data_IF_198512871770
#
_entry.id   IF_198512871770
#
_cell.length_a   1.000
_cell.length_b   1.000
_cell.length_c   1.000
_cell.angle_alpha   90.00
_cell.angle_beta   90.00
_cell.angle_gamma   90.00
#
_symmetry.space_group_name_H-M   'P 1'
#
loop_
_entity.id
_entity.type
_entity.pdbx_description
1 polymer ?
#
# COMPACT_ATOMS: atom_id res chain seq x y z
N UNK A 1 7.24 33.96 41.76
CA UNK A 1 6.79 32.63 41.48
C UNK A 1 5.87 33.38 39.66
N UNK A 2 6.52 32.96 38.71
CA UNK A 2 5.94 33.37 37.70
C UNK A 2 5.85 31.73 36.57
N UNK A 3 4.33 31.59 36.76
CA UNK A 3 4.22 30.57 35.86
C UNK A 3 4.27 30.62 34.65
N UNK A 4 4.98 30.47 33.93
CA UNK A 4 5.77 30.47 32.40
C UNK A 4 4.43 29.77 31.42
N UNK A 5 3.50 30.50 31.03
CA UNK A 5 2.51 30.32 30.01
C UNK A 5 3.43 29.38 29.01
N UNK A 6 4.02 28.17 28.73
CA UNK A 6 4.42 27.66 27.61
C UNK A 6 3.55 27.59 26.55
N UNK A 7 3.64 28.44 25.70
CA UNK A 7 2.56 28.85 24.37
C UNK A 7 2.43 27.47 23.79
N UNK A 8 1.32 26.66 23.93
CA UNK A 8 0.87 25.34 22.86
C UNK A 8 1.75 25.42 21.02
N UNK A 9 2.66 25.63 20.69
CA UNK A 9 3.08 25.63 19.12
C UNK A 9 1.96 24.68 18.52
N UNK A 10 1.15 26.06 17.85
CA UNK A 10 0.24 25.01 16.97
C UNK A 10 0.34 23.80 16.18
N UNK A 11 0.43 22.56 16.46
CA UNK A 11 0.84 21.18 15.62
C UNK A 11 0.40 21.46 13.88
N UNK A 12 1.55 21.76 12.90
CA UNK A 12 1.40 21.26 11.57
C UNK A 12 0.77 19.93 11.32
N UNK A 13 -0.16 19.88 11.11
CA UNK A 13 -0.91 18.43 10.85
C UNK A 13 -0.95 18.61 9.06
N UNK A 14 0.19 17.70 8.72
CA UNK A 14 0.08 17.63 7.15
C UNK A 14 -0.59 16.14 6.66
N UNK A 15 -1.46 16.47 5.91
CA UNK A 15 -2.17 15.51 5.32
C UNK A 15 -1.59 14.30 4.72
N UNK A 16 -2.37 12.95 4.50
CA UNK A 16 -1.90 12.25 4.13
C UNK A 16 -1.41 12.39 2.51
N UNK A 17 -0.62 11.48 2.10
CA UNK A 17 -0.12 11.47 0.70
C UNK A 17 -0.76 10.19 -0.09
N UNK A 18 -1.65 10.35 -1.10
CA UNK A 18 -2.36 9.37 -2.09
C UNK A 18 -1.41 9.31 -2.80
N UNK A 19 -1.34 7.43 -2.81
CA UNK A 19 -0.05 7.10 -4.15
C UNK A 19 -0.92 6.10 -5.00
N UNK A 20 -0.78 6.33 -6.45
CA UNK A 20 -1.89 5.35 -7.26
C UNK A 20 -0.82 4.43 -7.83
N UNK A 21 -0.95 3.09 -7.37
CA UNK A 21 -0.20 1.69 -8.06
C UNK A 21 -1.33 1.76 -9.45
N UNK A 22 -1.25 2.30 -10.05
CA UNK A 22 -2.11 1.93 -11.24
C UNK A 22 -1.99 0.24 -11.70
N UNK A 23 -0.99 -0.08 -12.21
CA UNK A 23 -0.52 -1.39 -12.52
C UNK A 23 -1.09 -2.41 -11.80
N UNK A 24 -1.09 -2.30 -10.37
CA UNK A 24 -2.19 -3.12 -9.30
C UNK A 24 -3.17 -3.15 -9.26
N UNK A 25 -3.87 -1.94 -9.60
CA UNK A 25 -4.87 -1.71 -9.27
C UNK A 25 -4.91 -1.25 -7.89
N UNK A 26 -4.52 -0.82 -7.37
CA UNK A 26 -4.09 -0.28 -5.97
C UNK A 26 -4.08 0.84 -5.46
N UNK A 27 -4.11 1.40 -4.20
CA UNK A 27 -4.21 2.64 -3.83
C UNK A 27 -3.51 2.78 -2.32
N UNK A 28 -2.08 3.32 -2.23
CA UNK A 28 -1.32 3.57 -1.20
C UNK A 28 -1.69 4.75 -0.53
N UNK A 29 -1.86 4.58 0.72
CA UNK A 29 -2.13 5.94 1.64
C UNK A 29 -0.91 6.25 2.41
N UNK A 30 0.20 7.29 2.17
CA UNK A 30 0.91 7.26 3.49
C UNK A 30 0.61 8.47 4.50
N UNK A 31 0.75 8.02 5.83
CA UNK A 31 0.48 9.26 6.40
C UNK A 31 1.57 9.27 7.94
N UNK A 32 1.67 10.59 8.49
CA UNK A 32 2.24 10.32 9.70
C UNK A 32 1.61 10.69 10.78
N UNK A 33 1.89 9.90 12.15
CA UNK A 33 1.82 10.26 13.28
C UNK A 33 3.00 10.59 14.30
N UNK A 34 2.56 10.64 15.85
CA UNK A 34 3.71 11.29 16.14
C UNK A 34 5.09 10.39 16.48
N UNK A 35 5.06 9.24 16.43
CA UNK A 35 6.26 8.54 16.04
C UNK A 35 6.51 7.41 15.38
N UNK A 36 5.35 7.51 13.73
CA UNK A 36 5.39 6.36 12.87
C UNK A 36 5.27 7.06 11.92
N UNK A 37 5.35 6.54 10.35
CA UNK A 37 4.85 6.50 9.45
C UNK A 37 4.03 5.27 9.36
N UNK A 38 2.33 5.44 8.29
CA UNK A 38 1.83 4.17 7.85
C UNK A 38 1.41 4.22 6.95
N UNK A 39 1.71 3.48 6.17
CA UNK A 39 0.69 2.70 4.98
C UNK A 39 0.05 1.93 5.04
N UNK A 40 -1.71 2.44 4.44
CA UNK A 40 -2.66 2.01 4.04
C UNK A 40 -2.86 1.47 3.31
N UNK A 41 -2.87 0.24 2.28
CA UNK A 41 -3.30 -0.10 0.98
C UNK A 41 -4.62 -0.44 1.20
N UNK A 42 -5.16 -0.60 -0.29
CA UNK A 42 -6.38 -0.56 -1.07
C UNK A 42 -6.55 -1.17 -2.34
N UNK A 43 -7.48 -2.49 -2.62
CA UNK A 43 -7.60 -2.29 -4.06
C UNK A 43 -8.67 -1.31 -4.67
N UNK A 44 -8.51 -0.57 -6.00
CA UNK A 44 -9.08 0.49 -6.40
C UNK A 44 -10.45 0.29 -6.93
N UNK A 45 -9.98 -0.97 -7.90
CA UNK A 45 -11.82 -0.95 -8.30
C UNK A 45 -11.55 -2.59 -8.11
N UNK A 46 -12.91 -2.96 -7.41
CA UNK A 46 -13.25 -4.69 -7.39
C UNK A 46 -13.20 -5.38 -8.42
N UNK A 47 -13.27 -6.66 -8.46
CA UNK A 47 -13.34 -7.62 -9.58
C UNK A 47 -14.41 -7.91 -10.59
N UNK A 48 -14.29 -7.97 -11.75
CA UNK A 48 -15.82 -8.18 -12.57
C UNK A 48 -16.33 -9.32 -11.85
N UNK A 49 -15.79 -10.67 -11.45
CA UNK A 49 -16.14 -11.62 -10.66
C UNK A 49 -17.59 -10.92 -9.42
N UNK A 50 -16.87 -10.26 -8.52
CA UNK A 50 -17.58 -9.43 -7.65
C UNK A 50 -18.37 -8.69 -7.79
N UNK A 51 -18.63 -8.05 -8.68
CA UNK A 51 -19.58 -7.08 -9.36
C UNK A 51 -20.43 -8.02 -9.98
N UNK A 52 -20.45 -9.15 -10.79
CA UNK A 52 -21.82 -9.92 -11.02
C UNK A 52 -22.47 -11.01 -10.33
N UNK A 53 -21.38 -11.21 -9.54
CA UNK A 53 -21.84 -12.02 -8.66
C UNK A 53 -22.82 -11.36 -7.22
N UNK A 54 -22.76 -10.67 -6.78
CA UNK A 54 -23.17 -9.62 -5.85
C UNK A 54 -24.75 -8.99 -6.19
N UNK A 55 -25.79 -9.84 -5.17
CA UNK A 55 -26.61 -9.47 -5.41
C UNK A 55 -27.17 -7.67 -4.40
N UNK A 56 -27.45 -6.90 -5.18
CA UNK A 56 -27.70 -5.88 -4.43
C UNK A 56 -26.05 -4.72 -4.68
N UNK A 57 -26.20 -4.43 -3.13
CA UNK A 57 -24.76 -3.01 -3.13
C UNK A 57 -23.68 -3.95 -2.31
N UNK A 58 -22.29 -4.35 -3.48
CA UNK A 58 -21.22 -4.53 -3.31
C UNK A 58 -20.65 -3.22 -2.14
N UNK A 59 -20.48 -3.89 -0.64
CA UNK A 59 -19.56 -4.11 0.21
C UNK A 59 -18.34 -4.15 0.23
N UNK A 60 -17.28 -2.79 0.29
CA UNK A 60 -16.13 -3.22 0.26
C UNK A 60 -15.63 -2.69 1.85
N UNK A 61 -14.44 -3.16 2.17
CA UNK A 61 -13.92 -2.68 3.59
C UNK A 61 -12.48 -2.20 3.01
N UNK A 62 -11.98 -0.86 3.91
CA UNK A 62 -10.85 -0.08 3.67
C UNK A 62 -10.32 -0.06 5.23
N UNK A 63 -9.08 0.30 5.04
CA UNK A 63 -7.88 0.05 3.82
C UNK A 63 -7.74 -1.57 4.27
N UNK A 64 -7.34 -2.87 3.11
CA UNK A 64 -7.17 -3.89 3.34
C UNK A 64 -5.87 -4.37 3.73
N UNK A 65 -5.09 -3.54 3.65
CA UNK A 65 -3.77 -3.87 4.68
C UNK A 65 -3.54 -2.68 5.15
N UNK A 66 -2.55 -2.54 6.63
CA UNK A 66 -1.96 -1.15 6.92
C UNK A 66 -0.90 -1.24 7.68
N UNK A 67 0.31 -0.77 7.37
CA UNK A 67 1.88 -1.39 8.28
C UNK A 67 2.63 0.13 8.43
N UNK A 68 3.01 0.08 9.71
CA UNK A 68 3.10 0.83 10.80
C UNK A 68 4.63 1.81 10.95
N UNK A 69 5.82 1.48 10.63
CA UNK A 69 7.00 1.82 10.81
C UNK A 69 7.57 2.96 11.98
N UNK A 70 8.25 2.82 12.43
CA UNK A 70 9.01 3.96 13.60
C UNK A 70 9.31 4.84 12.32
N UNK A 71 9.65 5.84 13.21
CA UNK A 71 10.32 7.36 12.20
C UNK A 71 11.67 6.95 12.53
N UNK A 72 12.81 6.10 13.14
CA UNK A 72 13.84 6.14 13.22
C UNK A 72 14.13 4.67 12.26
N UNK A 73 13.34 3.63 11.41
CA UNK A 73 13.43 3.18 10.46
C UNK A 73 12.91 4.04 9.27
N UNK A 74 12.49 4.82 9.33
CA UNK A 74 11.39 5.56 8.31
C UNK A 74 12.29 6.50 7.67
N UNK A 75 13.34 7.01 8.24
CA UNK A 75 14.13 8.55 8.05
C UNK A 75 15.31 7.74 7.52
N UNK A 76 15.44 6.50 7.47
CA UNK A 76 16.66 5.70 7.08
C UNK A 76 16.65 5.79 5.58
N UNK A 77 17.60 6.72 4.92
CA UNK A 77 17.55 6.69 3.24
C UNK A 77 17.75 5.52 2.26
N UNK A 78 18.00 4.89 2.47
CA UNK A 78 18.18 3.42 1.48
C UNK A 78 16.86 2.66 2.07
N UNK A 79 15.83 2.68 3.01
CA UNK A 79 15.13 2.15 3.15
C UNK A 79 13.71 2.82 2.13
N UNK A 80 13.95 4.26 2.45
CA UNK A 80 12.68 4.90 1.88
C UNK A 80 12.58 5.17 0.48
N UNK A 81 14.18 5.33 -0.12
CA UNK A 81 14.95 4.71 -1.42
C UNK A 81 14.27 2.81 -1.87
N UNK A 82 14.21 2.40 -1.24
CA UNK A 82 13.94 0.66 -1.48
C UNK A 82 12.15 0.93 -1.51
N UNK A 83 11.05 1.56 -0.84
CA UNK A 83 10.02 1.96 -0.89
C UNK A 83 9.89 2.52 -1.80
N UNK A 84 10.23 3.53 -2.30
CA UNK A 84 10.21 4.24 -3.48
C UNK A 84 9.91 3.39 -5.19
N UNK A 85 11.33 3.38 -4.90
CA UNK A 85 11.57 2.30 -5.99
C UNK A 85 10.79 0.91 -6.13
N UNK A 86 10.23 0.63 -5.02
CA UNK A 86 9.17 -0.66 -5.28
C UNK A 86 7.91 -0.24 -5.76
N UNK A 87 7.33 1.07 -4.93
CA UNK A 87 6.14 1.68 -5.04
C UNK A 87 6.34 2.06 -6.71
N UNK A 88 7.49 2.27 -7.23
CA UNK A 88 7.21 3.10 -8.68
C UNK A 88 7.41 1.82 -9.80
N UNK A 89 8.21 1.12 -9.35
CA UNK A 89 8.21 -0.50 -10.38
C UNK A 89 6.82 -1.02 -10.10
N UNK A 90 6.03 -1.19 -9.01
CA UNK A 90 5.07 -1.78 -9.19
C UNK A 90 3.94 -0.78 -9.86
N UNK A 91 4.06 0.16 -9.86
CA UNK A 91 2.68 1.39 -10.93
C UNK A 91 3.16 1.61 -12.00
N UNK A 92 4.02 0.77 -12.95
CA UNK A 92 4.25 0.77 -14.32
C UNK A 92 4.82 -0.90 -14.37
N UNK A 93 4.69 -1.48 -13.56
CA UNK A 93 5.44 -3.24 -14.15
C UNK A 93 3.91 -4.34 -13.55
N UNK A 94 3.53 -4.88 -14.09
CA UNK A 94 2.13 -5.72 -14.41
C UNK A 94 2.71 -6.85 -13.73
N UNK A 95 2.70 -7.70 -12.63
CA UNK A 95 3.65 -9.08 -12.34
C UNK A 95 2.46 -9.77 -12.85
N UNK A 96 2.88 -10.72 -14.46
CA UNK A 96 2.49 -11.57 -15.01
C UNK A 96 1.41 -12.61 -14.45
N UNK A 97 2.35 -13.11 -13.11
CA UNK A 97 1.66 -14.15 -12.30
C UNK A 97 -0.04 -13.48 -11.86
N UNK A 98 0.02 -11.84 -11.41
CA UNK A 98 -1.28 -11.31 -10.98
C UNK A 98 -2.19 -11.05 -11.81
N UNK A 99 -1.89 -11.10 -13.12
CA UNK A 99 -2.91 -11.02 -14.58
C UNK A 99 -4.07 -12.40 -14.09
N UNK A 100 -5.49 -11.99 -13.75
CA UNK A 100 -6.71 -12.98 -14.20
C UNK A 100 -6.48 -13.70 -15.61
N UNK A 101 -6.22 -14.84 -15.18
CA UNK A 101 -6.31 -16.23 -16.39
C UNK A 101 -7.85 -16.86 -16.56
N UNK A 102 -8.43 -16.81 -17.70
CA UNK A 102 -9.53 -17.70 -17.83
C UNK A 102 -9.06 -18.52 -19.00
N UNK A 103 -9.75 -19.39 -18.66
CA UNK A 103 -9.81 -20.48 -19.78
C UNK A 103 -10.97 -20.23 -20.76
N UNK A 104 -10.55 -19.60 -22.26
CA UNK A 104 -11.43 -19.86 -23.40
C UNK A 104 -10.84 -20.48 -23.88
N UNK A 105 -11.62 -21.46 -24.46
CA UNK A 105 -11.43 -22.92 -25.40
C UNK A 105 -10.38 -23.67 -25.72
N UNK A 106 -9.96 -24.17 -24.60
CA UNK A 106 -8.45 -24.76 -24.07
C UNK A 106 -7.67 -24.10 -24.14
N UNK A 107 -7.23 -23.13 -23.95
CA UNK A 107 -5.93 -22.28 -23.77
C UNK A 107 -6.36 -21.41 -22.41
N UNK A 108 -5.25 -21.22 -21.88
CA UNK A 108 -5.31 -20.22 -20.69
C UNK A 108 -4.52 -19.05 -21.66
N UNK A 109 -5.71 -18.00 -22.05
CA UNK A 109 -5.59 -16.62 -22.28
C UNK A 109 -5.72 -15.64 -21.24
N UNK A 110 -4.42 -14.84 -21.11
CA UNK A 110 -4.79 -13.39 -20.27
C UNK A 110 -5.83 -12.88 -20.71
N UNK A 111 -7.02 -12.98 -19.71
CA UNK A 111 -8.07 -11.97 -19.54
C UNK A 111 -8.14 -10.13 -19.64
N UNK A 112 -7.56 -9.34 -20.30
CA UNK A 112 -7.51 -8.34 -20.27
C UNK A 112 -8.69 -7.51 -19.87
N UNK A 113 -9.57 -7.77 -19.46
CA UNK A 113 -11.22 -6.81 -19.37
C UNK A 113 -11.33 -7.20 -17.80
N UNK A 114 -10.89 -8.39 -16.83
CA UNK A 114 -10.50 -8.40 -15.51
C UNK A 114 -9.46 -7.80 -14.99
N UNK A 115 -9.71 -7.36 -13.65
CA UNK A 115 -8.77 -6.37 -13.00
C UNK A 115 -8.20 -7.08 -12.17
N UNK A 116 -6.58 -6.57 -12.65
CA UNK A 116 -5.34 -7.00 -11.65
C UNK A 116 -5.69 -7.42 -9.87
N UNK A 117 -5.45 -8.33 -9.84
CA UNK A 117 -5.32 -8.80 -8.50
C UNK A 117 -3.95 -8.04 -7.53
N UNK A 118 -4.38 -7.12 -6.89
CA UNK A 118 -3.27 -5.72 -6.20
C UNK A 118 -2.26 -7.15 -5.35
N UNK A 119 -0.88 -7.32 -5.89
CA UNK A 119 0.05 -7.63 -5.29
C UNK A 119 0.45 -7.16 -3.77
N UNK A 120 0.44 -5.89 -4.30
CA UNK A 120 0.70 -4.71 -3.18
C UNK A 120 -0.32 -5.27 -1.70
N UNK A 121 -1.52 -5.22 -2.43
CA UNK A 121 -2.42 -5.33 -1.17
C UNK A 121 -1.53 -6.40 0.02
N UNK A 122 -1.35 -7.99 -0.94
CA UNK A 122 -1.21 -9.21 -0.46
C UNK A 122 0.35 -9.15 0.34
N UNK A 123 1.16 -8.47 -0.10
CA UNK A 123 2.70 -8.70 0.37
C UNK A 123 2.63 -7.52 0.74
N UNK A 124 2.63 -6.00 0.89
CA UNK A 124 3.29 -5.33 1.91
C UNK A 124 3.92 -5.86 3.13
N UNK A 125 3.45 -6.70 3.95
CA UNK A 125 3.29 -7.39 4.65
C UNK A 125 4.64 -8.28 5.28
N UNK A 126 5.39 -8.37 4.21
CA UNK A 126 6.02 -9.84 4.34
C UNK A 126 7.84 -9.71 4.47
N UNK A 127 8.44 -9.25 3.75
CA UNK A 127 9.77 -8.44 3.64
C UNK A 127 10.15 -7.25 3.23
N UNK A 128 9.35 -6.51 2.72
CA UNK A 128 9.70 -4.88 2.58
C UNK A 128 9.65 -4.13 3.72
N UNK A 129 8.87 -4.64 4.37
CA UNK A 129 8.99 -3.92 5.97
C UNK A 129 9.73 -4.18 7.48
N UNK A 130 10.54 -5.45 7.30
CA UNK A 130 11.11 -6.20 8.23
C UNK A 130 12.45 -5.79 8.41
N UNK A 131 12.45 -4.90 9.11
CA UNK A 131 13.95 -4.20 8.73
C UNK A 131 14.47 -4.56 10.30
N UNK A 132 14.63 -5.59 10.72
CA UNK A 132 15.04 -6.72 11.90
C UNK A 132 16.16 -7.92 10.63
N UNK A 133 15.40 -8.49 9.39
CA UNK A 133 16.70 -9.28 8.83
C UNK A 133 18.09 -8.48 8.53
N UNK A 134 17.90 -6.99 8.32
CA UNK A 134 19.71 -6.56 7.71
C UNK A 134 20.48 -6.37 8.76
N UNK A 135 20.33 -5.49 10.18
CA UNK A 135 20.57 -4.87 10.94
C UNK A 135 21.74 -6.31 12.36
N UNK A 136 22.03 -7.01 11.61
CA UNK A 136 23.60 -7.40 12.44
C UNK A 136 24.06 -6.20 13.23
N UNK A 137 24.26 -5.80 14.19
CA UNK A 137 25.31 -4.73 15.12
C UNK A 137 26.41 -4.97 14.82
N UNK A 138 27.70 -4.57 14.81
CA UNK A 138 28.89 -4.75 14.75
C UNK A 138 28.96 -3.83 16.19
#
# INVERSE_FOLDING_TARGET
MGLGKQGRKARVVYGPVPLHVVAQNAGTLVRSTQSRVIFETFELSPSNAAVYSTSGRLRRYFPDAAVAVPFEVFEDSEFIKAIAQTLATMSHQSVSEMQPRAMKAKKNQIEERDTVKPFIVNHLSSPLFDPLAAHKPK
#
